data_IF_978682236496
#
_entry.id   IF_978682236496
#
_cell.length_a   1.000
_cell.length_b   1.000
_cell.length_c   1.000
_cell.angle_alpha   90.00
_cell.angle_beta   90.00
_cell.angle_gamma   90.00
#
_symmetry.space_group_name_H-M   'P 1'
#
loop_
_entity.id
_entity.type
_entity.pdbx_description
1 polymer ?
#
# COMPACT_ATOMS: atom_id res chain seq x y z
N UNK A 1 -19.06 -35.69 -25.82
CA UNK A 1 -17.43 -36.98 -25.89
C UNK A 1 -16.90 -37.19 -27.76
N UNK A 2 -16.22 -36.45 -28.34
CA UNK A 2 -16.82 -36.77 -29.65
C UNK A 2 -15.04 -37.07 -30.42
N UNK A 3 -14.89 -37.90 -30.67
CA UNK A 3 -13.10 -38.28 -31.19
C UNK A 3 -12.96 -38.57 -32.38
N UNK A 4 -12.87 -37.39 -33.26
CA UNK A 4 -12.60 -37.56 -34.87
C UNK A 4 -11.14 -37.92 -34.77
N UNK A 5 -10.45 -39.20 -35.13
CA UNK A 5 -9.60 -39.71 -36.00
C UNK A 5 -9.02 -38.79 -37.25
N UNK A 6 -8.39 -38.25 -37.15
CA UNK A 6 -7.55 -37.93 -38.56
C UNK A 6 -5.82 -38.76 -38.29
N UNK A 7 -6.03 -39.70 -39.70
CA UNK A 7 -4.89 -39.95 -40.46
C UNK A 7 -3.85 -39.39 -41.15
N UNK A 8 -2.50 -38.68 -40.89
CA UNK A 8 -1.90 -37.92 -41.46
C UNK A 8 -0.55 -38.70 -41.21
N UNK A 9 -0.50 -39.08 -42.74
CA UNK A 9 0.53 -39.93 -42.98
C UNK A 9 2.41 -39.05 -43.28
N UNK A 10 2.62 -39.24 -42.00
CA UNK A 10 4.14 -38.41 -41.74
C UNK A 10 4.82 -38.67 -42.91
N UNK A 11 5.73 -38.40 -44.33
CA UNK A 11 6.85 -38.55 -45.04
C UNK A 11 8.48 -38.05 -44.46
N UNK A 12 8.68 -39.48 -43.78
CA UNK A 12 9.98 -38.86 -42.93
C UNK A 12 11.52 -38.94 -44.47
N UNK A 13 11.84 -38.07 -44.37
CA UNK A 13 13.18 -38.06 -45.57
C UNK A 13 14.17 -38.41 -44.51
N UNK A 14 15.15 -39.13 -45.34
CA UNK A 14 16.53 -40.11 -44.64
C UNK A 14 17.32 -39.41 -44.99
N UNK A 15 18.16 -39.40 -44.14
CA UNK A 15 20.10 -39.36 -43.70
C UNK A 15 20.77 -39.66 -42.27
N UNK A 16 20.99 -41.01 -42.36
CA UNK A 16 21.75 -41.55 -43.26
C UNK A 16 23.38 -41.82 -41.79
N UNK A 17 23.13 -42.76 -41.38
CA UNK A 17 24.50 -43.25 -41.29
C UNK A 17 24.96 -44.62 -41.25
N UNK A 18 25.99 -45.33 -41.99
CA UNK A 18 26.22 -46.36 -41.89
C UNK A 18 26.77 -47.08 -40.45
N UNK A 19 26.57 -48.44 -40.20
CA UNK A 19 26.60 -49.12 -39.34
C UNK A 19 26.24 -50.74 -39.18
N UNK A 20 26.17 -51.38 -40.44
CA UNK A 20 26.40 -52.35 -40.51
C UNK A 20 27.28 -53.81 -39.44
N UNK A 21 26.58 -54.50 -38.40
CA UNK A 21 26.97 -56.02 -38.07
C UNK A 21 25.66 -56.78 -37.05
N UNK A 22 24.83 -57.73 -37.98
CA UNK A 22 24.71 -58.91 -38.14
C UNK A 22 24.71 -58.88 -36.42
N UNK A 23 23.16 -59.55 -35.87
CA UNK A 23 22.60 -59.92 -34.87
C UNK A 23 21.40 -60.19 -34.77
N UNK A 24 20.55 -61.77 -35.20
CA UNK A 24 19.22 -61.86 -35.21
C UNK A 24 18.98 -62.10 -33.91
N UNK A 25 18.10 -60.79 -33.50
CA UNK A 25 17.83 -60.84 -32.23
C UNK A 25 16.32 -60.29 -32.52
N UNK A 26 15.14 -60.84 -32.80
CA UNK A 26 13.92 -60.47 -32.79
C UNK A 26 13.61 -59.20 -31.66
N UNK A 27 13.68 -57.57 -31.59
CA UNK A 27 13.35 -57.12 -30.92
C UNK A 27 12.21 -56.22 -31.10
N UNK A 28 11.18 -56.74 -31.30
CA UNK A 28 9.63 -56.10 -31.66
C UNK A 28 9.87 -54.32 -30.29
N UNK A 29 10.68 -53.68 -31.07
CA UNK A 29 10.56 -52.64 -30.15
C UNK A 29 8.73 -52.08 -30.37
N UNK A 30 7.91 -52.08 -29.70
CA UNK A 30 6.85 -51.32 -29.32
C UNK A 30 6.94 -49.88 -29.31
N UNK A 31 7.46 -49.20 -30.31
CA UNK A 31 7.32 -47.56 -30.26
C UNK A 31 5.81 -47.19 -30.11
N UNK A 32 5.42 -47.78 -28.80
CA UNK A 32 4.21 -46.98 -28.83
C UNK A 32 4.45 -45.34 -28.23
N UNK A 33 4.78 -44.55 -29.11
CA UNK A 33 4.60 -42.92 -28.58
C UNK A 33 3.04 -42.84 -28.03
N UNK A 34 3.08 -42.43 -26.70
CA UNK A 34 1.36 -42.22 -26.42
C UNK A 34 1.70 -40.57 -26.16
N UNK A 35 1.52 -39.71 -27.07
CA UNK A 35 1.38 -38.54 -27.15
C UNK A 35 -0.03 -37.78 -26.83
N UNK A 36 -0.30 -38.04 -26.13
CA UNK A 36 -1.65 -36.94 -25.47
C UNK A 36 -1.47 -35.50 -25.51
N UNK A 37 -2.00 -34.89 -26.44
CA UNK A 37 -2.33 -33.65 -26.48
C UNK A 37 -3.06 -33.18 -25.96
N UNK A 38 -3.02 -32.88 -24.79
CA UNK A 38 -3.81 -32.37 -23.48
C UNK A 38 -4.30 -30.70 -24.17
N UNK A 39 -5.23 -31.03 -25.28
CA UNK A 39 -5.62 -29.41 -25.40
C UNK A 39 -6.00 -28.94 -24.21
N UNK A 40 -5.67 -28.23 -23.40
CA UNK A 40 -6.38 -27.58 -22.27
C UNK A 40 -6.61 -25.93 -22.50
N UNK A 41 -7.46 -25.50 -22.68
CA UNK A 41 -7.89 -24.14 -22.14
C UNK A 41 -7.45 -23.60 -21.22
N UNK A 42 -6.22 -23.26 -20.90
CA UNK A 42 -5.80 -22.61 -19.57
C UNK A 42 -7.04 -21.19 -19.68
N UNK A 43 -7.77 -21.24 -19.38
CA UNK A 43 -8.28 -20.15 -18.68
C UNK A 43 -7.90 -19.24 -18.04
N UNK A 44 -7.26 -18.12 -18.16
CA UNK A 44 -6.86 -17.55 -17.49
C UNK A 44 -7.07 -16.62 -16.49
N UNK A 45 -7.36 -17.26 -15.16
CA UNK A 45 -8.50 -16.65 -14.67
C UNK A 45 -7.91 -14.92 -14.24
N UNK A 46 -9.27 -14.20 -14.06
CA UNK A 46 -9.52 -12.91 -13.58
C UNK A 46 -8.66 -12.26 -12.55
N UNK A 47 -8.19 -11.22 -12.69
CA UNK A 47 -7.12 -10.99 -11.57
C UNK A 47 -7.53 -9.08 -11.66
N UNK A 48 -7.56 -8.41 -10.54
CA UNK A 48 -7.56 -6.69 -10.29
C UNK A 48 -6.81 -6.66 -8.97
N UNK A 49 -6.65 -5.50 -8.83
CA UNK A 49 -6.12 -4.41 -7.62
C UNK A 49 -6.62 -3.43 -7.96
N UNK A 50 -7.24 -2.62 -7.25
CA UNK A 50 -7.55 -1.29 -7.10
C UNK A 50 -7.39 -0.71 -5.71
N UNK A 51 -6.81 0.68 -5.73
CA UNK A 51 -6.62 1.76 -4.99
C UNK A 51 -7.23 3.23 -4.50
N UNK A 52 -8.21 3.26 -4.04
CA UNK A 52 -8.27 4.57 -3.97
C UNK A 52 -8.98 5.46 -2.34
N UNK A 53 -10.20 6.08 -2.31
CA UNK A 53 -11.26 7.01 -1.63
C UNK A 53 -12.38 5.67 -2.02
N UNK A 54 -12.74 5.49 -0.32
CA UNK A 54 -14.01 4.76 -0.69
C UNK A 54 -15.06 5.18 -1.52
N UNK A 55 -15.19 4.17 -2.60
CA UNK A 55 -16.34 4.40 -3.86
C UNK A 55 -15.84 5.00 -4.84
N UNK A 56 -14.65 4.74 -4.90
CA UNK A 56 -13.59 5.88 -5.89
C UNK A 56 -12.54 4.74 -6.17
N UNK A 57 -12.21 3.88 -6.15
CA UNK A 57 -11.52 3.10 -6.16
C UNK A 57 -10.63 2.95 -8.10
N UNK A 58 -9.63 3.36 -7.93
CA UNK A 58 -8.53 3.26 -9.55
C UNK A 58 -7.83 1.88 -9.44
N UNK A 59 -8.22 1.17 -10.62
CA UNK A 59 -7.28 -0.11 -11.00
C UNK A 59 -5.82 -0.08 -11.50
N UNK A 60 -5.17 -0.92 -10.82
CA UNK A 60 -4.07 -0.88 -10.57
C UNK A 60 -3.02 -2.29 -11.68
N UNK A 61 -3.27 -2.03 -13.04
CA UNK A 61 -3.06 -2.87 -13.96
C UNK A 61 -1.55 -3.42 -13.50
N UNK A 62 -0.88 -2.60 -13.05
CA UNK A 62 1.06 -3.16 -12.83
C UNK A 62 1.12 -3.91 -11.37
N UNK A 63 0.19 -3.81 -10.68
CA UNK A 63 -0.19 -4.20 -9.35
C UNK A 63 -0.02 -3.01 -8.48
N UNK A 64 1.14 -1.71 -8.74
CA UNK A 64 0.82 -0.91 -8.06
C UNK A 64 0.13 -0.14 -8.07
N UNK A 65 -0.47 0.39 -6.86
CA UNK A 65 -1.16 1.56 -6.89
C UNK A 65 -0.93 2.77 -6.09
N UNK A 66 -1.24 3.77 -6.09
CA UNK A 66 -0.29 4.86 -5.04
C UNK A 66 -1.26 6.05 -4.85
N UNK A 67 -1.80 6.17 -3.35
CA UNK A 67 -2.76 6.94 -3.05
C UNK A 67 -1.58 8.20 -2.40
N UNK A 68 -2.33 9.55 -2.85
CA UNK A 68 -1.56 10.75 -2.64
C UNK A 68 -2.49 11.22 -1.09
N UNK A 69 -1.30 12.23 -0.74
CA UNK A 69 -2.05 12.96 0.77
C UNK A 69 -1.15 14.30 0.63
N UNK A 70 -1.20 15.45 0.19
CA UNK A 70 -0.54 16.92 0.29
C UNK A 70 -1.21 17.86 0.53
N UNK A 71 -1.32 19.50 0.26
CA UNK A 71 -1.78 20.30 0.76
C UNK A 71 -3.15 20.40 1.18
N UNK A 72 -4.34 20.18 0.51
CA UNK A 72 -5.34 19.73 0.69
C UNK A 72 -5.52 19.29 2.00
N UNK A 73 -5.55 17.63 2.15
CA UNK A 73 -5.08 17.13 3.63
C UNK A 73 -4.51 17.84 4.56
N UNK A 74 -3.52 18.72 3.97
CA UNK A 74 -2.57 19.48 4.97
C UNK A 74 -3.33 20.43 5.65
N UNK A 75 -3.67 21.30 4.89
CA UNK A 75 -4.96 22.03 5.43
C UNK A 75 -5.90 21.88 5.68
N UNK A 76 -6.16 20.53 6.15
CA UNK A 76 -7.18 19.95 7.08
C UNK A 76 -6.41 20.12 8.06
N UNK A 77 -5.97 19.35 8.01
CA UNK A 77 -5.12 19.11 9.40
C UNK A 77 -4.28 20.58 10.27
N UNK A 78 -3.82 21.09 9.59
CA UNK A 78 -3.59 22.46 10.45
C UNK A 78 -4.57 23.13 10.79
N UNK A 79 -6.35 23.32 10.14
CA UNK A 79 -7.27 23.95 10.57
C UNK A 79 -7.48 22.54 11.63
N UNK A 80 -7.85 21.38 11.99
CA UNK A 80 -8.79 21.01 12.69
C UNK A 80 -7.68 20.69 13.77
N UNK A 81 -6.08 20.27 13.48
CA UNK A 81 -5.41 19.63 14.57
C UNK A 81 -5.30 18.08 14.64
N UNK A 82 -6.53 18.05 13.60
CA UNK A 82 -6.21 16.47 13.40
C UNK A 82 -6.93 15.44 11.88
N UNK A 83 -6.38 14.41 11.42
CA UNK A 83 -6.48 14.31 10.15
C UNK A 83 -6.79 12.51 10.00
N UNK A 84 -7.91 12.37 9.47
CA UNK A 84 -8.49 10.48 8.94
C UNK A 84 -8.68 10.93 7.53
N UNK A 85 -7.92 10.11 6.93
CA UNK A 85 -7.75 9.51 5.55
C UNK A 85 -8.30 8.50 4.97
N UNK A 86 -9.45 7.82 4.96
CA UNK A 86 -10.05 6.41 4.73
C UNK A 86 -9.30 6.30 3.23
N UNK A 87 -8.70 5.17 2.74
CA UNK A 87 -8.12 4.17 1.99
C UNK A 87 -9.24 3.10 1.51
N UNK A 88 -9.79 2.89 0.54
CA UNK A 88 -10.19 1.62 -0.01
C UNK A 88 -9.50 0.75 -0.78
N UNK A 89 -8.98 -0.57 -0.54
CA UNK A 89 -8.07 -1.37 -1.66
C UNK A 89 -9.22 -2.24 -1.94
N UNK A 90 -9.66 -2.58 -3.22
CA UNK A 90 -10.73 -4.06 -4.02
C UNK A 90 -9.56 -4.90 -4.62
N UNK A 91 -9.77 -6.56 -4.24
CA UNK A 91 -9.00 -6.87 -4.78
C UNK A 91 -9.94 -8.02 -5.64
N UNK A 92 -9.26 -8.64 -6.28
CA UNK A 92 -9.65 -9.97 -7.01
C UNK A 92 -8.82 -10.85 -7.57
N UNK A 93 -8.88 -12.07 -7.55
CA UNK A 93 -7.41 -12.88 -8.01
C UNK A 93 -8.73 -14.70 -8.14
N UNK A 94 -8.97 -14.86 -9.37
CA UNK A 94 -9.64 -16.50 -10.07
C UNK A 94 -8.21 -17.16 -9.58
N UNK A 95 -8.84 -18.28 -9.90
CA UNK A 95 -8.58 -20.02 -9.64
C UNK A 95 -7.94 -20.32 -8.27
N UNK A 96 -6.50 -21.08 -8.68
CA UNK A 96 -5.62 -21.40 -7.55
C UNK A 96 -4.48 -20.16 -7.40
N UNK A 97 -4.81 -18.69 -7.13
CA UNK A 97 -4.35 -17.18 -7.48
C UNK A 97 -4.45 -17.07 -5.86
N UNK A 98 -3.85 -16.64 -5.10
CA UNK A 98 -3.90 -15.72 -4.22
C UNK A 98 -3.33 -14.16 -4.78
N UNK A 99 -3.77 -13.18 -3.80
CA UNK A 99 -3.57 -12.15 -3.77
C UNK A 99 -3.12 -11.64 -2.41
N UNK A 100 -2.12 -11.18 -2.81
CA UNK A 100 -0.94 -10.25 -1.00
C UNK A 100 -0.72 -9.03 -1.64
N UNK A 101 -0.80 -8.01 -1.06
CA UNK A 101 -0.31 -6.55 -0.98
C UNK A 101 0.76 -6.60 0.32
N UNK A 102 1.31 -5.29 0.28
CA UNK A 102 1.79 -4.54 1.15
C UNK A 102 1.83 -3.08 0.98
N UNK A 103 1.99 -2.68 1.66
CA UNK A 103 1.61 -1.07 1.80
C UNK A 103 2.83 -0.02 1.95
N UNK A 104 3.07 0.56 1.56
CA UNK A 104 4.25 1.15 2.09
C UNK A 104 4.10 2.68 1.93
N UNK A 105 3.90 3.16 3.27
CA UNK A 105 4.35 4.83 3.32
C UNK A 105 5.56 5.49 2.79
N UNK A 106 5.75 6.93 2.58
CA UNK A 106 6.72 7.20 2.48
C UNK A 106 7.26 7.20 3.74
N UNK A 107 8.84 6.81 3.58
CA UNK A 107 9.98 6.79 4.34
C UNK A 107 10.28 7.97 5.34
N UNK A 108 9.91 8.96 4.54
CA UNK A 108 10.17 10.58 5.26
C UNK A 108 9.30 11.09 4.84
N UNK A 109 8.08 11.66 5.63
CA UNK A 109 7.31 12.64 5.35
C UNK A 109 7.60 13.99 5.34
N UNK A 110 9.25 14.63 5.71
CA UNK A 110 9.73 15.82 4.97
C UNK A 110 10.12 16.49 6.45
N UNK A 111 10.24 17.60 5.79
CA UNK A 111 9.78 18.79 7.25
C UNK A 111 8.32 19.86 6.71
N UNK A 112 7.68 19.18 6.42
CA UNK A 112 6.29 20.36 6.46
C UNK A 112 5.52 19.94 7.39
N UNK A 113 4.12 20.13 6.79
CA UNK A 113 2.65 19.84 8.17
C UNK A 113 2.95 18.32 8.12
N UNK A 114 3.16 17.46 7.35
CA UNK A 114 3.18 16.03 8.04
C UNK A 114 4.10 15.81 8.35
N UNK A 115 5.62 16.18 8.04
CA UNK A 115 6.74 15.72 8.45
C UNK A 115 6.91 16.01 10.30
N UNK A 116 5.99 16.93 10.92
CA UNK A 116 4.99 17.66 11.75
C UNK A 116 4.09 17.26 12.82
N UNK A 117 3.93 16.28 11.83
CA UNK A 117 2.79 15.24 12.76
C UNK A 117 3.14 13.76 13.08
N UNK A 118 2.08 13.06 14.41
CA UNK A 118 2.13 12.09 14.53
C UNK A 118 1.51 11.30 13.69
N UNK A 119 1.74 10.81 12.82
CA UNK A 119 1.44 9.76 11.69
C UNK A 119 1.47 8.47 11.96
N UNK A 120 -0.02 7.83 11.78
CA UNK A 120 -0.29 6.43 12.03
C UNK A 120 -1.28 5.91 10.22
N UNK A 121 -0.97 4.30 10.29
CA UNK A 121 -1.23 3.73 9.06
C UNK A 121 -1.55 2.33 9.73
N UNK A 122 -2.91 1.96 9.77
CA UNK A 122 -3.30 1.12 10.16
C UNK A 122 -4.74 0.59 9.18
N UNK A 123 -4.90 -1.06 9.36
CA UNK A 123 -6.24 -1.46 8.78
C UNK A 123 -7.52 -1.27 9.81
N UNK A 124 -8.45 -0.52 8.93
CA UNK A 124 -10.33 -0.64 9.62
C UNK A 124 -10.86 -1.89 8.82
N UNK A 125 -11.66 -1.85 9.61
CA UNK A 125 -13.07 -2.56 9.06
C UNK A 125 -14.14 -1.59 8.38
N UNK A 126 -14.20 -0.92 8.83
CA UNK A 126 -15.01 0.04 7.51
C UNK A 126 -14.77 1.53 7.40
N UNK A 127 -14.73 2.19 6.34
CA UNK A 127 -14.48 3.59 6.33
C UNK A 127 -15.10 4.51 7.44
N UNK A 128 -15.99 3.72 8.40
CA UNK A 128 -16.44 4.99 8.79
C UNK A 128 -16.12 4.68 10.66
N UNK A 129 -14.76 3.99 10.31
CA UNK A 129 -13.76 3.79 11.85
C UNK A 129 -12.70 4.79 11.29
N UNK A 130 -12.65 5.36 10.51
CA UNK A 130 -11.31 6.11 10.20
C UNK A 130 -11.91 7.29 10.02
N UNK A 131 -12.18 8.12 11.46
CA UNK A 131 -12.57 9.27 11.59
C UNK A 131 -12.05 10.03 12.95
N UNK A 132 -11.70 11.07 12.71
CA UNK A 132 -11.36 12.10 14.14
C UNK A 132 -12.47 11.93 15.11
N UNK A 133 -13.60 11.74 15.30
CA UNK A 133 -14.35 11.33 16.45
C UNK A 133 -14.54 9.85 17.13
N UNK A 134 -13.77 9.30 15.85
CA UNK A 134 -14.14 7.69 17.00
C UNK A 134 -12.33 7.37 17.08
N UNK A 135 -11.33 8.02 16.56
CA UNK A 135 -10.02 7.76 16.69
C UNK A 135 -9.56 8.62 17.97
N UNK A 136 -8.43 8.62 18.81
CA UNK A 136 -7.50 9.37 19.80
C UNK A 136 -6.07 9.21 19.23
N UNK A 137 -5.24 10.15 19.69
CA UNK A 137 -3.81 9.80 19.41
C UNK A 137 -3.22 9.23 20.20
N UNK A 138 -3.87 9.42 21.36
CA UNK A 138 -3.79 8.24 22.77
C UNK A 138 -4.26 6.91 22.29
N UNK A 139 -4.33 6.48 21.39
CA UNK A 139 -5.12 5.29 21.78
C UNK A 139 -4.94 4.71 19.95
N UNK A 140 -4.31 5.24 19.26
CA UNK A 140 -4.19 4.91 17.97
C UNK A 140 -3.09 3.40 18.43
N UNK A 141 -3.51 2.57 17.05
CA UNK A 141 -2.61 1.01 17.06
C UNK A 141 -1.47 1.14 16.58
N UNK A 142 -0.40 0.87 17.15
CA UNK A 142 0.94 0.79 16.75
C UNK A 142 1.14 0.25 15.35
N UNK A 143 1.52 1.37 14.60
CA UNK A 143 1.87 0.64 12.89
C UNK A 143 2.75 -0.70 13.07
N UNK A 144 1.84 -1.52 12.66
CA UNK A 144 2.03 -3.44 12.61
C UNK A 144 1.14 -3.71 11.74
N UNK A 145 2.05 -4.73 10.92
CA UNK A 145 0.96 -5.58 9.78
C UNK A 145 0.26 -4.29 8.24
N UNK A 146 1.68 -3.87 7.96
CA UNK A 146 1.10 -3.05 6.64
C UNK A 146 1.33 -4.62 5.84
N UNK A 147 0.77 -5.34 5.74
CA UNK A 147 0.63 -6.20 4.70
C UNK A 147 -0.33 -6.99 4.87
N UNK A 148 -1.59 -7.27 3.56
CA UNK A 148 -2.71 -8.26 3.55
C UNK A 148 -2.96 -9.22 2.56
N UNK A 149 -3.48 -10.41 2.73
CA UNK A 149 -3.90 -11.57 2.20
C UNK A 149 -5.20 -11.26 1.76
N UNK A 150 -6.26 -10.66 1.00
CA UNK A 150 -7.40 -10.44 0.57
C UNK A 150 -7.74 -11.46 -0.10
N UNK A 151 -7.50 -12.01 -0.59
CA UNK A 151 -7.33 -13.45 -1.77
C UNK A 151 -6.56 -14.54 -1.46
N UNK A 152 -7.26 -15.37 -0.36
CA UNK A 152 -6.12 -17.59 -0.46
C UNK A 152 -6.34 -17.35 -1.64
N UNK A 153 -5.25 -18.89 -1.35
CA UNK A 153 -4.75 -19.23 -2.78
C UNK A 153 -5.46 -20.42 -3.35
N UNK A 154 -6.98 -20.94 -2.04
CA UNK A 154 -7.55 -21.34 -2.96
C UNK A 154 -8.80 -21.33 -3.96
N UNK A 155 -9.30 -22.69 -4.47
CA UNK A 155 -9.68 -22.17 -5.67
C UNK A 155 -10.88 -21.45 -5.65
N UNK A 156 -11.02 -20.40 -6.64
CA UNK A 156 -11.94 -19.78 -6.72
C UNK A 156 -12.43 -18.85 -8.07
N UNK A 157 -13.79 -18.96 -8.28
CA UNK A 157 -14.55 -18.47 -9.22
C UNK A 157 -15.20 -17.08 -9.55
N UNK A 158 -15.33 -16.32 -7.99
CA UNK A 158 -15.42 -15.35 -7.43
C UNK A 158 -15.41 -13.90 -8.87
N UNK A 159 -16.27 -13.23 -9.10
CA UNK A 159 -15.53 -12.13 -9.67
C UNK A 159 -15.98 -10.67 -9.13
N UNK A 160 -16.36 -10.62 -7.91
CA UNK A 160 -16.46 -9.66 -6.75
C UNK A 160 -15.60 -9.17 -5.73
N UNK A 161 -14.92 -8.39 -5.77
CA UNK A 161 -13.90 -7.69 -5.31
C UNK A 161 -14.00 -7.94 -3.60
N UNK A 162 -13.15 -8.71 -3.07
CA UNK A 162 -12.65 -8.81 -1.73
C UNK A 162 -12.39 -7.14 -1.48
N UNK A 163 -12.88 -6.51 -0.48
CA UNK A 163 -13.31 -4.89 0.08
C UNK A 163 -12.50 -4.94 1.08
N UNK A 164 -11.00 -4.39 0.98
CA UNK A 164 -10.36 -3.75 2.43
C UNK A 164 -9.93 -2.86 2.93
N UNK A 165 -10.12 -1.81 4.12
CA UNK A 165 -10.29 -0.47 4.24
C UNK A 165 -8.83 -0.31 5.06
N UNK A 166 -8.20 0.80 4.97
CA UNK A 166 -6.81 1.38 5.48
C UNK A 166 -7.10 2.81 6.49
N UNK A 167 -6.46 3.05 7.33
CA UNK A 167 -6.75 4.56 7.66
C UNK A 167 -5.54 5.23 7.88
N UNK A 168 -5.30 6.58 7.14
CA UNK A 168 -4.07 6.79 7.23
C UNK A 168 -4.54 8.03 8.60
N UNK A 169 -4.17 8.27 9.88
CA UNK A 169 -4.42 9.26 10.57
C UNK A 169 -3.27 10.03 10.76
N UNK A 170 -3.58 11.78 11.39
CA UNK A 170 -2.34 12.21 11.79
C UNK A 170 -2.35 13.07 12.51
N UNK A 171 -2.21 13.65 13.30
CA UNK A 171 -2.34 14.79 14.62
C UNK A 171 -1.04 15.63 15.11
N UNK A 172 -1.75 16.71 15.28
CA UNK A 172 -0.49 17.39 16.21
C UNK A 172 -0.51 17.26 17.23
N UNK A 173 0.20 16.93 18.25
CA UNK A 173 0.70 16.89 19.76
C UNK A 173 0.13 18.43 20.47
N UNK A 174 -0.81 19.15 20.31
CA UNK A 174 -1.39 20.17 20.35
C UNK A 174 -1.53 20.94 19.09
N UNK A 175 -2.27 22.08 19.10
CA UNK A 175 -1.73 23.31 17.65
C UNK A 175 -0.86 23.56 17.58
N UNK A 176 0.17 23.44 16.33
CA UNK A 176 0.83 24.13 16.58
C UNK A 176 0.70 25.37 16.64
N UNK A 177 1.68 25.91 18.00
CA UNK A 177 1.74 27.08 18.41
C UNK A 177 1.95 28.61 17.59
N UNK A 178 0.74 29.06 17.13
CA UNK A 178 0.90 30.43 15.86
C UNK A 178 0.66 31.59 16.53
N UNK A 179 1.60 32.10 17.33
CA UNK A 179 1.34 33.76 18.02
C UNK A 179 2.79 34.45 17.94
N UNK A 180 2.70 35.66 19.03
CA UNK A 180 3.75 36.24 19.20
C UNK A 180 3.64 36.48 21.12
N UNK A 181 5.02 35.65 20.95
CA UNK A 181 5.18 35.32 22.73
C UNK A 181 6.16 36.84 23.11
N UNK A 182 5.28 37.33 23.97
CA UNK A 182 6.62 38.20 24.94
C UNK A 182 7.02 38.02 26.16
N UNK A 183 7.69 37.97 26.84
CA UNK A 183 8.51 38.14 28.08
C UNK A 183 8.85 39.80 28.74
N UNK A 184 8.73 39.86 29.57
CA UNK A 184 8.75 41.25 30.27
C UNK A 184 9.37 40.70 31.52
N UNK A 185 10.73 40.94 31.26
CA UNK A 185 11.65 40.94 32.86
C UNK A 185 11.84 42.35 33.77
N UNK A 186 10.90 41.76 34.86
CA UNK A 186 11.45 43.23 36.15
C UNK A 186 12.26 43.19 36.80
N UNK A 187 13.45 43.78 36.81
CA UNK A 187 13.83 44.09 38.27
C UNK A 187 13.95 44.91 38.93
N UNK A 188 13.73 45.24 40.27
CA UNK A 188 13.69 46.62 41.19
C UNK A 188 14.59 46.24 42.25
N UNK A 189 15.37 47.43 42.61
CA UNK A 189 16.30 47.57 43.70
C UNK A 189 15.68 48.84 44.32
N UNK A 190 16.24 48.45 45.93
CA UNK A 190 15.70 49.17 47.26
C UNK A 190 16.81 49.69 47.71
N UNK A 191 17.54 50.74 47.12
CA UNK A 191 18.81 51.51 48.33
C UNK A 191 18.44 51.77 49.95
N UNK A 192 19.20 51.68 50.71
CA UNK A 192 18.95 52.05 52.30
C UNK A 192 18.37 53.59 52.23
N UNK A 193 18.89 54.80 51.33
CA UNK A 193 18.48 55.56 51.39
C UNK A 193 17.98 56.15 49.97
N UNK A 194 16.80 56.56 49.70
CA UNK A 194 15.78 56.94 48.22
C UNK A 194 15.01 56.35 47.78
N UNK A 195 14.41 56.28 47.01
CA UNK A 195 13.77 55.75 46.06
C UNK A 195 13.85 54.45 45.30
N UNK A 196 12.91 53.25 45.41
CA UNK A 196 13.17 52.52 44.75
C UNK A 196 13.45 52.23 43.50
N UNK A 197 14.33 51.76 42.30
CA UNK A 197 14.76 51.94 41.44
C UNK A 197 14.63 50.87 40.26
N UNK A 198 13.61 50.18 39.74
CA UNK A 198 13.60 49.98 38.58
C UNK A 198 13.87 49.77 37.25
N UNK A 199 13.88 48.38 36.66
CA UNK A 199 14.83 48.39 35.02
C UNK A 199 13.54 47.21 34.44
N UNK A 200 13.30 47.10 33.04
CA UNK A 200 12.46 46.53 32.60
C UNK A 200 13.38 45.93 31.24
N UNK A 201 13.35 44.70 31.18
CA UNK A 201 13.68 44.07 29.67
C UNK A 201 12.56 43.39 28.83
N UNK A 202 12.54 43.26 27.72
CA UNK A 202 11.19 42.49 27.08
C UNK A 202 12.54 41.82 26.09
N UNK A 203 12.06 40.57 25.96
CA UNK A 203 12.12 39.66 24.97
C UNK A 203 10.57 39.37 24.21
N UNK A 204 11.09 39.56 22.75
CA UNK A 204 9.53 38.92 21.81
C UNK A 204 10.10 37.73 20.98
N UNK A 205 9.43 37.04 20.86
CA UNK A 205 9.08 36.07 19.84
C UNK A 205 8.25 36.07 18.92
N UNK A 206 8.55 35.60 17.71
CA UNK A 206 7.33 35.25 16.56
C UNK A 206 7.51 33.89 16.53
N UNK A 207 5.99 33.03 16.95
CA UNK A 207 6.61 31.62 16.92
C UNK A 207 5.50 31.08 15.49
N UNK A 208 6.10 31.57 14.44
CA UNK A 208 5.47 31.08 13.37
C UNK A 208 6.02 29.81 13.09
N UNK A 209 4.83 29.03 13.36
CA UNK A 209 5.06 27.29 13.02
C UNK A 209 4.99 27.98 11.50
N UNK A 210 6.26 27.44 10.82
CA UNK A 210 6.45 27.78 9.20
C UNK A 210 5.93 27.08 8.45
N UNK A 211 4.66 26.03 8.55
CA UNK A 211 3.67 25.42 8.00
C UNK A 211 2.96 25.88 7.18
N UNK A 212 3.10 25.81 5.96
CA UNK A 212 2.52 26.57 4.91
C UNK A 212 1.98 25.15 4.39
N UNK A 213 0.67 25.38 4.81
CA UNK A 213 -0.38 23.54 4.03
C UNK A 213 -0.17 24.12 2.63
N UNK A 214 -0.45 25.15 2.02
CA UNK A 214 -0.19 25.64 0.24
C UNK A 214 1.20 24.89 -0.13
N UNK A 215 2.23 25.02 0.61
CA UNK A 215 3.59 24.82 0.32
C UNK A 215 3.84 22.87 0.56
N UNK A 216 3.14 22.06 1.28
CA UNK A 216 3.05 20.83 1.73
C UNK A 216 3.65 19.99 -0.03
N UNK A 217 4.56 19.45 0.10
CA UNK A 217 4.90 18.02 -0.97
C UNK A 217 3.90 17.25 -1.02
N UNK A 218 3.41 16.78 -2.19
CA UNK A 218 2.44 15.71 -2.26
C UNK A 218 3.28 14.08 -1.83
N UNK A 219 2.66 13.73 -1.01
CA UNK A 219 3.07 12.17 -0.08
C UNK A 219 3.02 11.10 -0.90
N UNK A 220 3.09 9.91 -1.08
CA UNK A 220 2.76 8.98 -1.92
C UNK A 220 2.94 7.75 -0.83
N UNK A 221 1.28 7.43 -0.89
CA UNK A 221 1.57 5.88 -0.22
C UNK A 221 1.04 4.58 -1.14
N UNK A 222 2.14 3.78 -1.00
CA UNK A 222 2.25 2.89 -2.20
C UNK A 222 1.52 1.78 -1.77
N UNK A 223 0.83 1.00 -2.92
CA UNK A 223 0.25 -0.36 -2.30
C UNK A 223 0.95 -0.66 -3.53
N UNK A 224 1.42 -2.35 -3.04
CA UNK A 224 1.74 -3.48 -4.17
C UNK A 224 1.36 -4.71 -3.65
N UNK A 225 0.94 -5.27 -4.93
CA UNK A 225 0.22 -6.70 -5.24
C UNK A 225 0.89 -7.77 -5.68
N UNK A 226 1.11 -8.78 -5.01
CA UNK A 226 1.91 -10.10 -5.64
C UNK A 226 0.54 -11.32 -5.83
N UNK A 227 0.78 -12.17 -6.79
CA UNK A 227 0.16 -13.43 -6.86
C UNK A 227 0.85 -14.39 -6.14
N UNK A 228 0.05 -15.39 -5.69
CA UNK A 228 1.18 -16.59 -5.23
C UNK A 228 -0.13 -17.91 -5.47
N UNK A 229 0.95 -19.21 -5.26
CA UNK A 229 -0.04 -20.43 -5.86
C UNK A 229 -0.22 -21.18 -4.30
N UNK A 230 -1.05 -21.77 -4.23
CA UNK A 230 -0.88 -22.81 -2.93
C UNK A 230 0.50 -23.38 -2.82
N UNK A 231 0.67 -23.27 -1.42
CA UNK A 231 2.34 -24.28 -1.54
C UNK A 231 3.29 -23.08 -1.64
N UNK A 232 3.03 -21.61 -2.49
CA UNK A 232 3.69 -20.47 -2.33
C UNK A 232 4.29 -19.69 -0.92
N UNK A 233 4.94 -19.16 -0.46
CA UNK A 233 4.66 -17.81 0.55
C UNK A 233 3.94 -16.91 -0.45
N UNK A 234 2.83 -15.83 0.09
CA UNK A 234 2.89 -14.20 -0.10
C UNK A 234 3.96 -13.32 -0.46
#
# INVERSE_FOLDING_TARGET
MTTTRHRTALTAAVAGVAGACLGVGGVSLALWSDSATLGGTVAAGYQSFAVGAPGATVPAPTGTAVRTVGPQEAAKLVRDGELAVPVQVDSVSQGNKGLHYVVSPPEDWGSGVFGSADIALFPVASPRDCRTEVLSPQSLPEPSGLESTPVPSTYSTSTGPVTEHWCLYASHDGAPEVGEYANTARVSARPPEGPVVEAEDTWDAVVVARLDPAAEPVHAITFTSTTFRPGEQP
#
